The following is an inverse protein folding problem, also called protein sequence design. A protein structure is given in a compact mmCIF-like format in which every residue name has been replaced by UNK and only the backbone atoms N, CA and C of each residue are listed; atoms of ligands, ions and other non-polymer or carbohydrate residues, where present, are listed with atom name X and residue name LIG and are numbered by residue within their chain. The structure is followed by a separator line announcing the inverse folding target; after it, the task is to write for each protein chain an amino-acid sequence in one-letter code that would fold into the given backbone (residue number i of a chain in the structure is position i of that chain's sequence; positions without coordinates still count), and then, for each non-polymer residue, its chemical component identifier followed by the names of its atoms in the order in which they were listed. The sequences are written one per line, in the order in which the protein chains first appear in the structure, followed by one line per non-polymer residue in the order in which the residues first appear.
data_IF_543464642059
#
_entry.id   IF_543464642059
#
_cell.length_a   1.000
_cell.length_b   1.000
_cell.length_c   1.000
_cell.angle_alpha   90.00
_cell.angle_beta   90.00
_cell.angle_gamma   90.00
#
_symmetry.space_group_name_H-M   'P 1'
#
loop_
_entity.id
_entity.type
_entity.pdbx_description
1 polymer ?
#
# COMPACT_ATOMS: atom_id res chain seq x y z
N UNK A 1 45.27 1.70 3.52
CA UNK A 1 43.79 1.28 3.78
C UNK A 1 42.85 2.29 4.00
N UNK A 2 42.25 2.89 2.97
CA UNK A 2 41.08 3.45 3.59
C UNK A 2 39.81 3.02 4.50
N UNK A 3 39.66 3.63 5.47
CA UNK A 3 38.47 3.19 6.20
C UNK A 3 37.21 2.80 5.51
N UNK A 4 36.63 2.21 6.39
CA UNK A 4 35.36 2.16 5.52
C UNK A 4 34.44 3.47 5.65
N UNK A 5 34.76 4.69 6.45
CA UNK A 5 34.23 5.70 6.21
C UNK A 5 34.39 6.24 4.66
N UNK A 6 35.81 6.02 4.64
CA UNK A 6 36.33 6.74 3.02
C UNK A 6 35.64 5.90 2.03
N UNK A 7 35.24 4.71 2.26
CA UNK A 7 34.04 3.97 1.29
C UNK A 7 32.60 5.06 0.90
N UNK A 8 32.19 5.50 2.10
CA UNK A 8 30.85 5.69 2.21
C UNK A 8 30.90 7.41 0.96
N UNK A 9 32.51 8.38 1.01
CA UNK A 9 32.52 9.62 0.41
C UNK A 9 33.45 9.18 -0.88
N UNK A 10 33.35 7.93 -1.19
CA UNK A 10 34.28 7.39 -2.67
C UNK A 10 33.85 8.49 -4.10
N UNK A 11 34.62 9.18 -4.69
CA UNK A 11 34.26 9.26 -5.87
C UNK A 11 33.00 8.85 -6.56
N UNK A 12 33.79 7.14 -6.65
CA UNK A 12 32.65 5.98 -7.40
C UNK A 12 31.36 6.20 -6.99
N UNK A 13 30.00 6.18 -7.91
CA UNK A 13 28.70 5.90 -7.47
C UNK A 13 28.62 4.65 -7.42
N UNK A 14 29.53 3.72 -7.93
CA UNK A 14 29.56 2.00 -8.00
C UNK A 14 29.89 1.15 -6.58
N UNK A 15 30.99 1.94 -6.04
CA UNK A 15 31.85 1.68 -5.01
C UNK A 15 31.18 2.31 -3.80
N UNK A 16 30.46 3.24 -3.66
CA UNK A 16 29.12 3.81 -2.74
C UNK A 16 27.89 2.46 -2.86
N UNK A 17 27.40 2.48 -4.12
CA UNK A 17 26.20 1.48 -4.25
C UNK A 17 26.94 -0.04 -4.08
N UNK A 18 28.12 -0.16 -4.06
CA UNK A 18 28.18 -2.00 -3.77
C UNK A 18 29.01 -1.80 -2.25
N UNK A 19 29.19 -0.77 -1.36
CA UNK A 19 28.80 -0.78 0.23
C UNK A 19 28.04 -0.64 0.70
N UNK A 20 26.76 0.07 0.22
CA UNK A 20 24.98 0.23 0.60
C UNK A 20 24.64 -1.20 0.28
N UNK A 21 25.25 -2.37 -0.53
CA UNK A 21 24.52 -3.73 -0.24
C UNK A 21 25.14 -4.77 0.78
N UNK A 22 26.18 -4.03 1.59
CA UNK A 22 26.69 -5.11 2.92
C UNK A 22 27.00 -4.06 3.80
N UNK A 23 26.63 -2.52 3.68
CA UNK A 23 26.94 -1.83 5.28
C UNK A 23 26.04 -2.46 6.71
N UNK A 24 24.93 -2.99 6.24
CA UNK A 24 24.27 -2.82 7.42
C UNK A 24 24.93 -4.30 8.21
N UNK A 25 25.71 -5.33 7.72
CA UNK A 25 25.91 -6.73 8.19
C UNK A 25 27.01 -6.34 9.36
N UNK A 26 27.51 -5.04 9.24
CA UNK A 26 28.57 -4.50 10.93
C UNK A 26 27.57 -4.57 12.19
N UNK A 27 26.35 -3.86 11.79
CA UNK A 27 25.29 -3.80 12.93
C UNK A 27 25.58 -4.88 13.88
N UNK A 28 25.01 -6.75 13.55
CA UNK A 28 24.99 -7.39 14.67
C UNK A 28 26.76 -7.61 15.15
N UNK A 29 27.69 -7.35 14.14
CA UNK A 29 29.30 -7.51 14.65
C UNK A 29 29.62 -6.58 15.45
N UNK A 30 29.20 -4.79 15.49
CA UNK A 30 29.58 -4.05 16.16
C UNK A 30 28.81 -4.06 17.66
N UNK A 31 27.51 -4.14 17.81
CA UNK A 31 26.18 -4.20 18.35
C UNK A 31 26.16 -2.70 18.87
N UNK A 32 25.36 -2.41 19.76
CA UNK A 32 23.78 -1.30 19.53
C UNK A 32 24.75 0.07 19.82
N UNK A 33 25.78 0.01 20.72
CA UNK A 33 26.73 1.44 21.16
C UNK A 33 26.96 1.85 19.65
N UNK A 34 28.20 1.23 19.22
CA UNK A 34 29.00 1.09 17.97
C UNK A 34 28.55 1.60 16.90
N UNK A 35 27.03 0.60 16.81
CA UNK A 35 26.56 1.27 15.34
C UNK A 35 25.52 2.42 15.89
N UNK A 36 25.61 3.11 16.58
CA UNK A 36 24.65 4.32 17.05
C UNK A 36 25.55 5.29 16.36
N UNK A 37 26.96 5.11 16.94
CA UNK A 37 27.74 6.26 17.21
C UNK A 37 28.60 6.24 15.74
N UNK A 38 29.04 4.91 15.17
CA UNK A 38 29.31 5.38 13.77
C UNK A 38 29.03 4.49 12.25
N UNK A 39 27.61 3.61 12.84
CA UNK A 39 27.06 3.21 11.42
C UNK A 39 26.11 4.23 11.17
N UNK A 40 25.25 4.34 11.99
CA UNK A 40 24.17 5.24 11.62
C UNK A 40 24.21 6.74 11.13
N UNK A 41 25.90 7.61 11.34
CA UNK A 41 25.82 8.48 10.65
C UNK A 41 26.33 8.16 9.20
N UNK A 42 26.89 7.23 8.97
CA UNK A 42 27.01 6.77 7.43
C UNK A 42 26.08 6.01 7.16
N UNK A 43 24.92 5.84 7.44
CA UNK A 43 23.59 5.33 6.64
C UNK A 43 22.67 6.47 6.48
N UNK A 44 22.77 7.62 6.87
CA UNK A 44 21.79 8.67 7.11
C UNK A 44 23.20 9.70 5.95
N UNK A 45 24.16 9.76 5.45
CA UNK A 45 24.66 10.07 4.87
C UNK A 45 24.09 9.13 3.50
N UNK A 46 24.90 7.71 3.71
CA UNK A 46 23.98 7.24 2.17
C UNK A 46 22.54 7.64 1.60
N UNK A 47 21.88 7.48 2.68
CA UNK A 47 20.24 7.77 1.94
C UNK A 47 20.40 9.26 2.01
N UNK A 48 21.38 9.99 1.91
CA UNK A 48 21.10 11.39 1.10
C UNK A 48 22.12 11.38 -0.09
N UNK A 49 22.22 10.56 -0.70
CA UNK A 49 23.41 10.50 -1.82
C UNK A 49 22.90 11.09 -2.99
N UNK A 50 23.69 11.49 -3.68
CA UNK A 50 23.22 12.19 -4.64
C UNK A 50 22.72 11.00 -6.06
N UNK A 51 23.15 10.07 -5.92
CA UNK A 51 22.78 8.58 -7.01
C UNK A 51 21.57 7.77 -6.30
N UNK A 52 20.80 7.55 -7.18
CA UNK A 52 19.18 6.86 -6.57
C UNK A 52 19.76 5.55 -6.32
N UNK A 53 20.70 4.59 -6.59
CA UNK A 53 20.95 3.28 -6.50
C UNK A 53 21.56 3.18 -5.25
N UNK A 54 22.44 4.29 -4.83
CA UNK A 54 22.88 4.04 -3.26
C UNK A 54 21.78 4.28 -2.30
N UNK A 55 20.86 5.20 -2.60
CA UNK A 55 19.57 5.42 -1.80
C UNK A 55 18.81 4.35 -1.34
N UNK A 56 18.31 3.48 -2.59
CA UNK A 56 17.69 2.15 -3.06
C UNK A 56 18.21 1.07 -1.94
N UNK A 57 19.69 0.68 -1.99
CA UNK A 57 20.63 0.23 -1.67
C UNK A 57 20.46 -0.07 -0.19
N UNK A 58 20.20 1.22 0.49
CA UNK A 58 20.54 1.53 1.94
C UNK A 58 18.94 1.44 2.52
N UNK A 59 17.94 2.36 1.20
CA UNK A 59 16.59 1.40 2.13
C UNK A 59 16.27 0.30 2.25
N UNK A 60 17.08 -0.70 1.39
CA UNK A 60 16.67 -2.05 1.81
C UNK A 60 17.23 -2.87 2.86
N UNK A 61 17.80 -2.04 3.74
CA UNK A 61 18.51 -2.11 4.66
C UNK A 61 18.48 -2.17 5.97
N UNK A 62 17.40 -1.11 5.68
CA UNK A 62 16.80 -0.54 7.14
C UNK A 62 16.08 -1.20 8.19
N UNK A 63 15.58 -2.24 7.27
CA UNK A 63 15.02 -3.24 8.44
C UNK A 63 15.91 -3.92 9.24
N UNK A 64 17.58 -4.50 9.03
CA UNK A 64 18.43 -4.85 9.64
C UNK A 64 18.75 -3.75 10.29
N UNK A 65 18.85 -2.85 9.90
CA UNK A 65 19.74 -1.92 11.26
C UNK A 65 18.24 -1.65 12.64
N UNK A 66 17.46 -1.94 12.11
CA UNK A 66 15.97 -1.31 13.19
C UNK A 66 16.20 -2.60 13.51
N UNK A 67 16.05 -4.03 13.50
CA UNK A 67 15.33 -5.39 14.05
C UNK A 67 16.87 -5.83 14.78
N UNK A 68 18.08 -5.84 14.17
CA UNK A 68 18.84 -6.57 15.38
C UNK A 68 19.20 -8.27 14.84
N UNK A 69 20.16 -8.53 14.27
CA UNK A 69 20.20 -9.62 14.05
C UNK A 69 19.87 -10.81 15.24
N UNK A 70 19.40 -11.14 15.41
CA UNK A 70 19.74 -12.73 16.45
C UNK A 70 20.92 -13.43 15.88
N UNK A 71 22.05 -13.72 16.71
CA UNK A 71 22.87 -14.72 16.32
C UNK A 71 22.38 -15.77 17.57
N UNK A 72 21.85 -16.43 16.43
CA UNK A 72 21.55 -17.88 17.05
C UNK A 72 22.57 -18.63 17.89
N UNK A 73 23.04 -18.22 18.86
CA UNK A 73 23.94 -19.05 19.65
C UNK A 73 22.75 -19.98 20.46
N UNK A 74 23.42 -21.32 20.63
CA UNK A 74 22.53 -22.51 21.39
C UNK A 74 23.01 -22.05 22.45
N UNK A 75 22.24 -22.27 23.76
CA UNK A 75 21.81 -22.86 24.44
C UNK A 75 20.64 -22.01 25.51
N UNK A 76 19.46 -22.53 25.72
CA UNK A 76 18.37 -22.22 26.28
C UNK A 76 18.35 -21.20 27.39
N UNK A 77 18.08 -19.91 27.42
CA UNK A 77 17.67 -19.11 28.33
C UNK A 77 16.30 -18.63 28.08
N UNK A 78 14.84 -18.49 28.92
CA UNK A 78 13.49 -17.96 28.01
C UNK A 78 14.11 -16.66 28.50
N UNK A 79 14.11 -15.80 27.60
CA UNK A 79 13.28 -14.30 28.00
C UNK A 79 13.40 -13.85 26.51
N UNK A 80 12.24 -13.29 25.67
CA UNK A 80 12.15 -12.51 24.76
C UNK A 80 12.14 -11.46 24.65
N UNK A 81 13.37 -10.75 24.55
CA UNK A 81 13.57 -9.35 24.45
C UNK A 81 13.93 -9.17 23.55
N UNK A 82 13.08 -8.08 22.43
CA UNK A 82 13.40 -8.29 20.94
C UNK A 82 14.87 -6.86 21.24
N UNK A 83 15.71 -6.90 20.70
CA UNK A 83 16.60 -6.17 20.58
C UNK A 83 16.75 -5.46 19.73
N UNK A 84 16.08 -3.98 19.79
CA UNK A 84 15.72 -3.03 19.02
C UNK A 84 17.27 -2.48 19.43
N UNK A 85 18.13 -2.31 18.37
CA UNK A 85 19.04 -1.80 18.02
C UNK A 85 19.54 -0.47 17.85
N UNK A 86 18.28 0.13 17.33
CA UNK A 86 18.13 1.53 17.17
C UNK A 86 16.81 1.94 17.43
N UNK A 87 16.55 2.23 19.05
CA UNK A 87 15.27 2.17 19.95
C UNK A 87 14.49 3.42 18.81
N UNK A 88 13.22 3.11 19.09
CA UNK A 88 12.11 4.09 18.53
C UNK A 88 12.20 5.25 18.20
N UNK A 89 13.14 5.86 20.02
CA UNK A 89 13.77 7.57 19.44
C UNK A 89 14.35 7.80 18.29
N UNK A 90 15.60 7.09 18.60
CA UNK A 90 16.33 7.15 17.47
C UNK A 90 16.20 7.37 16.45
N UNK A 91 15.30 6.38 16.07
CA UNK A 91 14.51 6.32 14.57
C UNK A 91 13.64 7.68 14.01
N UNK A 92 13.35 7.53 15.07
CA UNK A 92 12.33 8.88 15.12
C UNK A 92 13.08 10.27 14.86
N UNK A 93 14.07 10.24 15.69
CA UNK A 93 14.51 11.79 15.43
C UNK A 93 15.95 11.77 14.25
N UNK A 94 16.12 10.29 13.90
CA UNK A 94 16.91 10.48 13.02
C UNK A 94 17.18 9.95 11.84
N UNK A 95 16.26 9.00 11.32
CA UNK A 95 16.04 8.29 10.14
C UNK A 95 14.65 9.08 9.46
N UNK A 96 13.58 9.33 10.24
CA UNK A 96 12.24 10.33 9.82
C UNK A 96 12.73 10.88 8.71
N UNK A 97 13.44 12.44 9.17
CA UNK A 97 13.40 13.03 8.31
C UNK A 97 14.30 12.93 7.01
N UNK A 98 15.04 11.90 6.80
CA UNK A 98 15.58 11.35 5.90
C UNK A 98 14.33 10.15 5.28
N UNK A 99 13.61 9.56 5.99
CA UNK A 99 12.16 8.95 5.13
C UNK A 99 11.31 9.73 4.55
N UNK A 100 11.34 11.27 5.31
CA UNK A 100 10.39 12.13 4.62
C UNK A 100 10.84 12.10 3.03
N UNK A 101 12.72 12.51 3.18
CA UNK A 101 12.79 13.10 2.19
C UNK A 101 12.67 12.40 0.79
N UNK A 102 13.35 10.98 1.26
CA UNK A 102 13.34 9.97 0.42
C UNK A 102 11.70 9.99 0.06
N UNK A 103 10.29 10.41 0.56
CA UNK A 103 9.02 9.86 0.35
C UNK A 103 8.70 11.17 -1.31
N UNK A 104 9.66 11.76 -0.96
CA UNK A 104 9.94 12.75 -2.38
C UNK A 104 10.59 12.70 -3.32
N UNK A 105 11.47 11.47 -3.72
CA UNK A 105 12.41 11.65 -4.09
C UNK A 105 12.18 11.87 -6.03
N UNK A 106 13.24 12.48 -6.63
CA UNK A 106 12.84 12.37 -8.13
C UNK A 106 12.39 11.56 -8.71
N UNK A 107 13.33 10.38 -8.16
CA UNK A 107 13.53 9.01 -8.91
C UNK A 107 12.27 8.16 -8.06
N UNK A 108 11.56 7.68 -8.91
CA UNK A 108 9.78 7.00 -8.61
C UNK A 108 10.25 5.65 -8.21
N UNK A 109 11.21 5.00 -8.29
CA UNK A 109 11.93 3.80 -7.58
C UNK A 109 12.20 3.88 -6.46
N UNK A 110 12.73 5.07 -5.83
CA UNK A 110 13.66 5.65 -4.50
C UNK A 110 11.84 5.56 -4.01
N UNK A 111 10.54 6.50 -3.89
CA UNK A 111 9.32 6.21 -3.55
C UNK A 111 9.14 5.52 -3.13
N UNK A 112 8.63 4.25 -4.94
CA UNK A 112 8.42 3.10 -4.78
C UNK A 112 9.15 1.75 -2.85
N UNK A 113 10.66 2.27 -2.81
CA UNK A 113 10.78 1.52 -2.07
C UNK A 113 10.47 2.18 -0.76
N UNK A 114 10.16 3.21 -0.47
CA UNK A 114 9.77 3.89 0.42
C UNK A 114 8.32 3.29 1.23
N UNK A 115 7.46 3.60 -0.22
CA UNK A 115 6.21 3.04 0.21
C UNK A 115 6.28 1.74 0.64
N UNK A 116 6.38 1.10 0.28
CA UNK A 116 6.76 -0.80 0.29
C UNK A 116 7.36 -0.89 1.69
N UNK A 117 8.34 0.40 2.59
CA UNK A 117 8.95 0.11 3.53
C UNK A 117 8.34 0.84 5.12
N UNK A 118 6.85 1.43 4.31
CA UNK A 118 5.77 2.27 5.42
C UNK A 118 5.53 1.44 6.35
N UNK A 119 4.76 -0.04 5.85
CA UNK A 119 3.89 -0.65 6.72
C UNK A 119 4.46 -1.20 7.93
N UNK A 120 5.69 -1.75 7.97
CA UNK A 120 6.62 -2.05 8.35
C UNK A 120 7.01 -0.84 9.54
N UNK A 121 7.57 0.16 9.29
CA UNK A 121 7.79 1.66 10.19
C UNK A 121 6.74 1.78 10.92
N UNK A 122 5.19 1.67 10.20
CA UNK A 122 3.79 1.83 11.36
C UNK A 122 3.58 1.03 12.38
N UNK A 123 4.13 -0.23 12.04
CA UNK A 123 3.81 -1.48 13.16
C UNK A 123 4.50 -1.08 14.03
N UNK A 124 6.24 -0.57 13.61
CA UNK A 124 7.05 -0.62 15.02
C UNK A 124 6.34 1.10 15.98
N UNK A 125 6.23 2.15 15.00
CA UNK A 125 6.53 3.26 15.76
C UNK A 125 4.71 3.66 16.63
N UNK A 126 4.04 2.55 15.50
CA UNK A 126 2.66 2.58 16.29
C UNK A 126 1.51 3.82 15.60
N UNK A 127 0.59 3.90 15.46
CA UNK A 127 -0.62 4.50 15.22
C UNK A 127 -0.24 5.81 15.33
N UNK A 128 -0.75 6.05 16.32
CA UNK A 128 -0.49 7.48 16.91
C UNK A 128 1.15 8.61 16.24
N UNK A 129 1.91 7.96 15.92
CA UNK A 129 3.29 8.71 15.52
C UNK A 129 2.97 8.02 13.86
N UNK A 130 1.90 7.05 13.49
CA UNK A 130 1.67 7.51 11.87
C UNK A 130 0.66 8.34 11.48
N UNK A 131 -0.16 8.90 12.10
CA UNK A 131 -0.91 9.80 11.93
C UNK A 131 -0.48 10.83 11.83
N UNK A 132 0.37 11.50 13.10
CA UNK A 132 1.12 12.73 13.43
C UNK A 132 2.25 12.83 11.95
N UNK A 133 2.90 11.78 11.54
CA UNK A 133 3.95 12.18 11.18
C UNK A 133 4.14 12.08 9.50
N UNK A 134 3.09 10.27 8.89
CA UNK A 134 3.77 9.67 8.02
C UNK A 134 2.05 9.55 6.99
N UNK A 135 0.61 9.89 7.76
CA UNK A 135 -0.19 9.79 7.09
C UNK A 135 -0.62 11.26 5.71
N UNK A 136 -0.44 12.06 6.26
CA UNK A 136 -0.38 12.96 4.69
C UNK A 136 0.73 12.34 3.39
N UNK A 137 2.13 11.77 3.99
CA UNK A 137 2.41 11.58 3.01
C UNK A 137 1.84 10.07 2.29
N UNK A 138 1.71 8.81 2.90
CA UNK A 138 0.59 8.29 2.59
C UNK A 138 -0.49 8.36 1.66
N UNK A 139 -1.19 9.75 2.18
CA UNK A 139 -2.01 10.09 0.99
C UNK A 139 -1.73 10.88 -0.49
N UNK A 140 -0.69 11.46 -0.38
CA UNK A 140 0.24 12.44 -1.07
C UNK A 140 0.09 11.23 -2.37
N UNK A 141 1.05 10.31 -2.22
CA UNK A 141 1.20 9.11 -3.29
C UNK A 141 0.17 8.68 -3.90
N UNK A 142 -1.38 8.99 -3.43
CA UNK A 142 -2.65 8.47 -4.21
C UNK A 142 -2.47 9.09 -4.95
N UNK A 143 -1.74 10.63 -4.80
CA UNK A 143 -2.28 11.60 -6.22
C UNK A 143 -0.61 11.46 -7.24
N UNK A 144 0.43 10.31 -7.14
CA UNK A 144 1.57 10.33 -7.45
C UNK A 144 1.60 10.95 -9.38
N UNK A 145 2.04 11.31 -9.88
CA UNK A 145 2.19 11.47 -11.75
C UNK A 145 2.49 9.97 -12.07
N UNK A 146 3.24 9.04 -11.45
CA UNK A 146 3.69 7.78 -11.55
C UNK A 146 2.92 6.76 -10.86
N UNK A 147 1.77 5.64 -11.93
CA UNK A 147 0.46 4.97 -11.50
C UNK A 147 0.76 3.60 -11.04
N UNK A 148 2.14 3.31 -11.13
CA UNK A 148 3.21 2.03 -10.59
C UNK A 148 3.21 2.92 -9.11
N UNK A 149 3.20 4.21 -8.46
CA UNK A 149 3.22 4.85 -7.06
C UNK A 149 1.85 4.77 -6.54
N UNK A 150 0.68 5.34 -7.66
CA UNK A 150 -0.50 5.32 -6.68
C UNK A 150 -0.61 3.61 -7.09
N UNK A 151 -0.58 3.02 -7.12
CA UNK A 151 -0.59 1.47 -7.48
C UNK A 151 -0.33 1.47 -5.95
N UNK A 152 1.13 1.24 -5.58
CA UNK A 152 1.70 0.93 -4.15
C UNK A 152 0.66 1.36 -3.26
N UNK A 153 0.25 2.54 -3.37
CA UNK A 153 0.11 3.72 -2.53
C UNK A 153 -1.06 2.57 -2.01
N UNK A 154 -2.17 2.44 -3.10
CA UNK A 154 -3.25 1.21 -2.75
C UNK A 154 -3.30 0.38 -1.61
N UNK A 155 -2.12 -0.03 -2.06
CA UNK A 155 -1.46 -1.89 -1.50
C UNK A 155 -1.06 -1.39 -0.18
N UNK A 156 -0.35 -0.09 0.13
CA UNK A 156 0.05 0.34 1.29
C UNK A 156 -1.24 0.87 1.87
N UNK A 157 -2.02 1.34 1.73
CA UNK A 157 -3.12 1.70 2.14
C UNK A 157 -3.87 0.17 3.00
N UNK A 158 -3.91 -0.53 2.33
CA UNK A 158 -4.62 -2.27 2.73
C UNK A 158 -3.68 -2.71 3.64
N UNK A 159 -2.09 -2.85 3.67
CA UNK A 159 -1.18 -3.40 4.32
C UNK A 159 -1.34 -2.70 5.80
N UNK A 160 -1.39 -1.01 5.47
CA UNK A 160 -1.94 -0.62 6.95
C UNK A 160 -2.91 -0.33 7.86
N UNK A 161 -3.96 -0.83 6.84
CA UNK A 161 -5.37 -1.77 7.55
C UNK A 161 -5.43 -2.75 8.10
N UNK A 162 -4.47 -3.72 7.82
CA UNK A 162 -4.30 -4.92 8.15
C UNK A 162 -3.49 -4.99 9.74
N UNK A 163 -2.63 -3.84 9.74
CA UNK A 163 -1.70 -3.28 10.96
C UNK A 163 -2.61 -2.01 11.81
N UNK A 164 -3.42 -1.86 11.64
CA UNK A 164 -4.22 -0.74 12.45
C UNK A 164 -5.14 -1.07 12.83
N UNK A 165 -5.96 -2.00 11.71
CA UNK A 165 -7.72 -1.93 12.07
C UNK A 165 -8.47 -1.76 11.15
N UNK A 166 -9.53 -1.89 10.84
CA UNK A 166 -10.93 -1.43 9.93
C UNK A 166 -11.38 -0.71 10.99
N UNK A 167 -11.73 -0.53 12.43
CA UNK A 167 -11.52 1.10 12.76
C UNK A 167 -10.88 2.06 12.71
N UNK A 168 -9.79 2.01 12.45
CA UNK A 168 -9.00 2.89 12.09
C UNK A 168 -8.61 3.57 10.50
N UNK A 169 -8.97 2.43 10.21
CA UNK A 169 -9.07 3.06 8.23
C UNK A 169 -10.15 3.26 7.65
N UNK A 170 -11.63 3.00 8.63
CA UNK A 170 -13.07 3.68 8.68
C UNK A 170 -12.32 5.12 9.08
N UNK A 171 -11.64 5.61 10.05
CA UNK A 171 -11.76 7.03 10.59
C UNK A 171 -10.96 7.92 9.67
N UNK A 172 -10.03 7.28 9.54
CA UNK A 172 -8.59 8.18 9.00
C UNK A 172 -8.48 7.82 7.52
N UNK A 173 -8.76 6.85 6.73
CA UNK A 173 -8.53 6.40 5.25
C UNK A 173 -9.97 6.69 4.55
N UNK A 174 -10.37 6.05 5.10
CA UNK A 174 -11.79 5.42 3.91
C UNK A 174 -12.40 7.35 3.55
N UNK A 175 -12.33 7.98 4.40
CA UNK A 175 -12.89 9.72 4.12
C UNK A 175 -12.12 10.23 3.26
N UNK A 176 -10.79 10.01 3.14
CA UNK A 176 -10.09 10.92 2.28
C UNK A 176 -9.75 10.11 1.02
N UNK A 177 -10.28 8.73 0.96
CA UNK A 177 -10.31 8.09 -0.37
C UNK A 177 -11.80 8.23 -0.88
N UNK A 178 -12.86 8.63 -0.30
CA UNK A 178 -14.02 9.10 -1.00
C UNK A 178 -13.59 10.38 -1.38
N UNK A 179 -13.38 11.27 -0.58
CA UNK A 179 -12.72 12.49 -1.15
C UNK A 179 -12.15 12.99 -2.16
N UNK A 180 -11.08 11.72 -2.72
CA UNK A 180 -10.74 11.96 -3.77
C UNK A 180 -11.41 11.47 -5.32
N UNK A 181 -12.67 10.49 -5.03
CA UNK A 181 -13.51 10.43 -5.64
C UNK A 181 -14.35 11.65 -6.70
N UNK A 182 -14.64 12.55 -5.73
CA UNK A 182 -15.17 13.96 -5.91
C UNK A 182 -14.47 15.08 -6.88
N UNK A 183 -13.03 14.73 -6.87
CA UNK A 183 -12.13 15.41 -7.29
C UNK A 183 -11.76 15.87 -8.86
N UNK A 184 -11.72 17.64 -8.88
CA UNK A 184 -11.82 17.67 -10.61
C UNK A 184 -10.52 17.09 -11.32
N UNK A 185 -9.90 16.33 -10.63
CA UNK A 185 -8.60 15.81 -11.70
C UNK A 185 -9.18 14.95 -11.59
N UNK A 186 -9.41 14.05 -12.72
CA UNK A 186 -9.69 12.61 -13.25
C UNK A 186 -8.49 11.22 -12.60
N UNK A 187 -7.04 11.86 -12.49
CA UNK A 187 -6.35 10.93 -11.64
C UNK A 187 -6.84 10.39 -10.48
N UNK A 188 -7.32 11.39 -9.95
CA UNK A 188 -7.74 11.28 -7.92
C UNK A 188 -8.83 10.50 -8.28
N UNK A 189 -10.07 10.88 -9.27
CA UNK A 189 -11.36 9.58 -9.47
C UNK A 189 -10.63 8.21 -9.63
N UNK A 190 -10.13 7.97 -10.82
CA UNK A 190 -9.69 6.47 -11.16
C UNK A 190 -9.02 6.20 -10.09
N UNK A 191 -7.58 6.45 -9.08
CA UNK A 191 -7.11 6.20 -8.08
C UNK A 191 -8.01 5.72 -7.09
N UNK A 192 -9.52 6.07 -6.73
CA UNK A 192 -10.54 5.80 -5.38
C UNK A 192 -11.09 4.64 -6.38
N UNK A 193 -11.12 4.13 -7.33
CA UNK A 193 -11.82 3.34 -7.87
C UNK A 193 -10.93 1.64 -7.70
N UNK A 194 -9.37 2.11 -7.77
CA UNK A 194 -8.01 0.95 -7.31
C UNK A 194 -8.21 1.00 -6.16
N UNK A 195 -8.01 2.10 -4.63
CA UNK A 195 -8.02 2.04 -3.66
C UNK A 195 -9.16 1.13 -3.05
N UNK A 196 -10.52 1.43 -3.59
CA UNK A 196 -11.64 0.42 -3.14
C UNK A 196 -11.52 -0.73 -3.37
N UNK A 197 -11.11 -1.07 -4.63
CA UNK A 197 -10.83 -2.34 -5.24
C UNK A 197 -9.80 -3.41 -3.88
N UNK A 198 -8.95 -2.55 -4.04
CA UNK A 198 -7.20 -3.14 -3.01
C UNK A 198 -8.09 -2.92 -1.61
N UNK A 199 -8.88 -2.63 -1.42
CA UNK A 199 -9.30 -2.13 0.40
C UNK A 199 -10.65 -3.69 0.84
N UNK A 200 -11.01 -3.71 -0.63
CA UNK A 200 -12.33 -4.53 -0.68
C UNK A 200 -12.46 -5.94 0.77
N UNK A 201 -11.11 -6.25 0.79
CA UNK A 201 -10.90 -7.50 1.74
C UNK A 201 -10.84 -6.70 2.95
N UNK A 202 -10.47 -5.76 3.36
CA UNK A 202 -9.57 -5.37 4.65
C UNK A 202 -11.00 -4.45 5.26
N UNK A 203 -11.94 -4.22 4.64
CA UNK A 203 -13.04 -3.51 4.84
C UNK A 203 -14.64 -3.92 5.51
N UNK A 204 -14.91 -3.61 6.50
CA UNK A 204 -16.26 -4.35 6.59
C UNK A 204 -17.49 -3.91 5.73
N UNK A 205 -18.57 -4.61 5.70
CA UNK A 205 -19.59 -4.91 5.14
C UNK A 205 -20.68 -3.37 5.58
N UNK A 206 -20.35 -3.14 6.21
CA UNK A 206 -20.63 -1.30 7.13
C UNK A 206 -20.48 0.17 6.47
N UNK A 207 -18.94 -0.74 6.11
CA UNK A 207 -17.93 0.58 5.90
C UNK A 207 -18.20 0.58 4.09
N UNK A 208 -18.92 -0.56 3.24
CA UNK A 208 -18.95 -0.81 2.22
C UNK A 208 -20.47 -0.33 1.27
N UNK A 209 -21.10 -0.55 2.45
CA UNK A 209 -22.67 -0.12 2.47
C UNK A 209 -22.83 1.63 2.44
N UNK A 210 -22.29 2.13 3.60
CA UNK A 210 -22.40 3.69 4.13
C UNK A 210 -21.20 4.46 3.57
N UNK A 211 -20.40 4.35 3.08
CA UNK A 211 -19.46 5.22 2.42
C UNK A 211 -18.49 4.80 1.26
N UNK A 212 -18.63 3.46 0.55
CA UNK A 212 -18.10 3.18 -0.60
C UNK A 212 -19.05 3.13 -1.85
N UNK A 213 -20.25 2.57 -1.42
CA UNK A 213 -21.18 2.44 -2.52
C UNK A 213 -21.62 3.75 -2.73
N UNK A 214 -22.08 4.79 -1.98
CA UNK A 214 -22.64 6.70 -2.26
C UNK A 214 -21.49 6.70 -3.02
N UNK A 215 -19.95 6.44 -3.12
CA UNK A 215 -19.58 7.18 -4.18
C UNK A 215 -18.88 6.71 -5.28
N UNK A 216 -19.11 5.63 -5.31
CA UNK A 216 -19.63 4.56 -6.86
C UNK A 216 -21.13 4.67 -7.29
N UNK A 217 -22.08 4.79 -6.64
CA UNK A 217 -23.24 5.23 -6.95
C UNK A 217 -23.26 6.78 -7.97
N UNK A 218 -22.38 7.65 -7.25
CA UNK A 218 -22.05 9.31 -7.66
C UNK A 218 -21.02 8.73 -8.90
N UNK A 219 -19.91 8.32 -9.16
CA UNK A 219 -18.80 8.01 -10.38
C UNK A 219 -19.37 6.95 -11.09
N UNK A 220 -20.76 6.01 -11.38
CA UNK A 220 -21.26 5.68 -12.27
C UNK A 220 -21.49 6.30 -13.22
N UNK A 221 -21.85 7.72 -13.05
CA UNK A 221 -22.46 9.38 -13.70
C UNK A 221 -21.03 9.78 -13.93
N UNK A 222 -19.88 9.80 -14.12
CA UNK A 222 -18.84 10.38 -14.53
C UNK A 222 -18.76 10.86 -15.95
N UNK A 223 -18.24 11.86 -16.78
CA UNK A 223 -18.45 12.03 -17.64
C UNK A 223 -17.51 11.52 -18.67
N UNK A 224 -16.26 11.30 -18.10
CA UNK A 224 -15.30 10.47 -18.31
C UNK A 224 -15.34 8.83 -18.54
N UNK A 225 -15.53 7.75 -19.90
CA UNK A 225 -15.80 6.90 -20.18
C UNK A 225 -15.01 5.85 -19.00
N UNK A 226 -13.75 6.34 -19.23
CA UNK A 226 -12.75 5.61 -18.49
C UNK A 226 -12.62 5.53 -17.04
N UNK A 227 -13.49 6.19 -16.07
CA UNK A 227 -13.76 5.89 -14.55
C UNK A 227 -14.90 5.23 -15.02
N UNK A 228 -16.29 5.56 -15.08
CA UNK A 228 -17.16 4.85 -15.61
C UNK A 228 -16.80 3.25 -15.62
N UNK A 229 -16.12 2.62 -16.34
CA UNK A 229 -16.02 1.35 -17.01
C UNK A 229 -14.57 0.67 -15.46
N UNK A 230 -14.08 1.11 -15.24
CA UNK A 230 -13.67 1.15 -13.88
C UNK A 230 -14.26 1.26 -12.42
N UNK A 231 -15.55 1.91 -12.09
CA UNK A 231 -16.87 1.67 -11.57
C UNK A 231 -16.91 0.43 -11.82
N UNK A 232 -17.25 -0.40 -13.34
CA UNK A 232 -17.75 -1.49 -13.31
C UNK A 232 -16.49 -2.59 -12.77
N UNK A 233 -15.60 -2.47 -13.37
CA UNK A 233 -14.53 -3.17 -12.60
C UNK A 233 -14.37 -3.19 -11.25
N UNK A 234 -14.87 -2.00 -10.61
CA UNK A 234 -14.37 -2.04 -8.90
C UNK A 234 -16.04 -2.81 -8.23
N UNK A 235 -16.92 -2.84 -9.61
CA UNK A 235 -18.31 -3.70 -8.69
C UNK A 235 -18.18 -4.66 -8.97
N UNK A 236 -17.13 -5.62 -10.05
CA UNK A 236 -17.04 -6.90 -9.80
C UNK A 236 -16.05 -7.25 -8.61
N UNK A 237 -15.47 -6.53 -8.42
CA UNK A 237 -14.06 -6.64 -7.27
C UNK A 237 -15.03 -7.19 -5.85
N UNK A 238 -16.11 -5.62 -5.48
CA UNK A 238 -17.02 -5.67 -4.54
C UNK A 238 -17.89 -6.86 -4.85
N UNK A 239 -18.40 -7.57 -5.34
CA UNK A 239 -19.68 -8.34 -5.44
C UNK A 239 -18.70 -9.66 -5.50
N UNK A 240 -17.51 -9.96 -5.52
CA UNK A 240 -16.50 -11.17 -5.15
C UNK A 240 -16.21 -10.97 -3.76
N UNK A 241 -16.15 -9.92 -3.29
CA UNK A 241 -15.75 -9.66 -1.66
C UNK A 241 -16.77 -10.08 -0.86
N UNK A 242 -18.47 -8.99 -1.43
CA UNK A 242 -19.73 -9.02 -0.58
C UNK A 242 -20.08 -10.35 -0.64
N UNK A 243 -19.73 -11.58 -1.38
CA UNK A 243 -20.42 -12.66 -1.36
C UNK A 243 -19.70 -13.72 -0.05
N UNK A 244 -18.88 -13.22 -0.05
CA UNK A 244 -17.47 -14.17 1.39
C UNK A 244 -17.82 -13.22 2.45
N UNK A 245 -18.20 -12.07 2.49
CA UNK A 245 -17.86 -11.00 3.93
C UNK A 245 -18.62 -11.55 5.07
N UNK A 246 -18.51 -11.70 5.84
CA UNK A 246 -18.89 -11.89 7.33
C UNK A 246 -20.06 -10.69 7.42
N UNK A 247 -21.22 -11.09 8.51
CA UNK A 247 -22.20 -10.02 8.78
C UNK A 247 -20.92 -9.03 10.29
N UNK A 248 -20.16 -9.44 10.65
CA UNK A 248 -19.17 -8.83 11.54
C UNK A 248 -17.55 -9.25 11.08
N UNK A 249 -16.74 -8.13 10.77
CA UNK A 249 -15.18 -8.22 10.65
C UNK A 249 -15.22 -7.71 9.29
N UNK A 250 -13.72 -8.38 8.58
CA UNK A 250 -13.71 -8.25 7.45
C UNK A 250 -13.23 -9.22 6.81
N UNK A 251 -12.88 -9.82 5.40
CA UNK A 251 -12.69 -11.15 4.94
C UNK A 251 -10.83 -11.32 5.57
N UNK A 252 -10.32 -10.06 5.66
CA UNK A 252 -8.67 -10.54 6.18
C UNK A 252 -8.93 -11.10 7.82
N UNK A 253 -9.66 -10.24 8.57
CA UNK A 253 -10.03 -11.21 9.57
C UNK A 253 -10.38 -12.55 9.83
N UNK A 254 -10.99 -12.89 9.20
CA UNK A 254 -11.42 -14.55 8.80
C UNK A 254 -10.20 -15.52 8.22
N UNK A 255 -9.62 -14.87 7.39
CA UNK A 255 -8.40 -15.68 6.55
C UNK A 255 -7.57 -16.03 7.52
N UNK A 256 -6.99 -14.59 8.56
CA UNK A 256 -5.72 -14.63 9.33
C UNK A 256 -6.34 -15.54 10.40
N UNK A 257 -7.53 -15.85 10.89
CA UNK A 257 -8.56 -17.07 11.82
C UNK A 257 -8.37 -17.97 11.35
N UNK A 258 -8.37 -18.75 10.44
CA UNK A 258 -8.31 -20.14 9.51
C UNK A 258 -10.31 -20.33 9.03
N UNK A 259 -11.01 -19.10 8.94
CA UNK A 259 -12.47 -19.31 9.23
C UNK A 259 -12.48 -19.52 7.85
N UNK A 260 -13.82 -20.20 7.84
CA UNK A 260 -14.43 -20.09 6.30
C UNK A 260 -15.48 -19.19 6.24
N UNK A 261 -15.12 -18.42 4.95
CA UNK A 261 -16.65 -17.61 4.70
C UNK A 261 -17.77 -17.79 4.88
N UNK A 262 -19.02 -17.39 5.80
CA UNK A 262 -20.10 -17.65 5.71
C UNK A 262 -20.80 -16.45 5.15
N UNK A 263 -21.48 -17.11 3.88
CA UNK A 263 -22.30 -15.93 3.01
C UNK A 263 -23.45 -15.43 3.78
N UNK A 264 -23.11 -13.49 4.09
CA UNK A 264 -24.23 -13.14 4.68
C UNK A 264 -25.44 -12.68 3.22
N UNK A 265 -26.37 -13.33 4.12
CA UNK A 265 -27.68 -12.49 3.38
C UNK A 265 -28.00 -10.91 2.95
N UNK A 266 -27.42 -10.16 3.99
CA UNK A 266 -26.81 -8.74 3.79
C UNK A 266 -25.97 -8.26 2.63
N UNK A 267 -24.62 -9.05 2.44
CA UNK A 267 -24.25 -9.03 1.07
C UNK A 267 -24.39 -9.54 0.17
N UNK A 268 -25.77 -10.09 -0.31
CA UNK A 268 -26.32 -10.55 -1.49
C UNK A 268 -27.55 -9.26 -1.66
N UNK A 269 -28.25 -8.56 -0.59
CA UNK A 269 -29.17 -7.66 -0.41
C UNK A 269 -28.59 -6.68 -1.07
N UNK A 270 -27.16 -6.01 -0.57
CA UNK A 270 -26.19 -4.82 -1.25
C UNK A 270 -25.96 -5.21 -2.79
N UNK A 271 -25.42 -6.48 -2.99
CA UNK A 271 -25.57 -6.96 -4.69
C UNK A 271 -26.57 -6.50 -5.40
N UNK A 272 -27.88 -7.05 -4.89
CA UNK A 272 -29.29 -6.77 -6.04
C UNK A 272 -29.39 -5.76 -6.00
N UNK A 273 -29.68 -5.03 -4.52
CA UNK A 273 -30.16 -3.47 -4.15
C UNK A 273 -29.61 -2.16 -4.62
N UNK A 274 -28.01 -2.38 -4.74
CA UNK A 274 -27.07 -1.14 -4.82
C UNK A 274 -26.02 -1.33 -5.66
N UNK A 275 -25.76 -2.41 -6.15
CA UNK A 275 -24.87 -2.71 -7.62
C UNK A 275 -25.72 -3.25 -9.01
N UNK A 276 -26.24 -4.48 -8.88
CA UNK A 276 -27.20 -4.73 -10.19
C UNK A 276 -27.70 -3.52 -11.03
N UNK A 277 -28.48 -2.59 -9.86
CA UNK A 277 -28.91 -0.99 -11.20
C UNK A 277 -28.02 -0.94 -11.89
N UNK A 278 -26.89 -0.37 -11.27
CA UNK A 278 -26.32 0.63 -11.59
C UNK A 278 -25.09 -0.32 -12.49
N UNK A 279 -24.73 -1.45 -12.51
CA UNK A 279 -24.25 -2.42 -13.60
C UNK A 279 -25.81 -2.36 -14.70
N UNK A 280 -26.46 -2.70 -14.47
CA UNK A 280 -27.82 -2.25 -15.54
C UNK A 280 -27.96 -0.84 -16.57
N UNK A 281 -27.48 -0.11 -15.40
CA UNK A 281 -27.15 0.98 -16.22
C UNK A 281 -25.99 1.19 -17.36
N UNK A 282 -24.69 1.06 -16.90
CA UNK A 282 -23.72 0.66 -17.59
C UNK A 282 -23.46 -0.31 -18.91
N UNK A 283 -24.64 -1.22 -18.75
CA UNK A 283 -24.75 -1.90 -19.96
C UNK A 283 -25.04 -1.15 -20.94
N UNK A 284 -26.25 0.08 -20.18
CA UNK A 284 -27.01 0.81 -21.48
C UNK A 284 -25.93 1.94 -22.07
N UNK A 285 -24.48 2.45 -21.26
CA UNK A 285 -23.77 3.19 -21.78
C UNK A 285 -23.58 3.31 -23.23
N UNK A 286 -23.17 4.74 -23.62
CA UNK A 286 -22.39 4.98 -25.40
C UNK A 286 -21.63 4.18 -25.17
N UNK A 287 -20.45 4.00 -24.59
CA UNK A 287 -19.16 3.91 -24.90
C UNK A 287 -18.96 2.32 -24.70
N UNK A 288 -17.91 1.37 -25.35
CA UNK A 288 -18.09 0.37 -25.73
C UNK A 288 -17.59 -0.07 -24.55
N UNK A 289 -16.46 0.15 -24.23
CA UNK A 289 -15.66 -0.46 -22.69
C UNK A 289 -16.27 -0.59 -21.61
N UNK A 290 -17.08 0.38 -21.49
CA UNK A 290 -18.29 0.25 -20.52
C UNK A 290 -18.86 -0.54 -20.38
N UNK A 291 -20.02 -0.63 -21.52
CA UNK A 291 -20.67 -2.10 -21.74
C UNK A 291 -20.12 -3.16 -21.45
N UNK A 292 -19.04 -3.97 -21.78
CA UNK A 292 -18.21 -4.75 -21.83
C UNK A 292 -17.63 -5.14 -20.71
N UNK A 293 -17.02 -4.21 -19.29
CA UNK A 293 -16.87 -4.26 -18.07
C UNK A 293 -17.93 -4.68 -17.59
N UNK A 294 -19.10 -3.68 -17.72
CA UNK A 294 -20.55 -3.80 -16.73
C UNK A 294 -21.20 -4.92 -17.06
N UNK A 295 -20.84 -5.57 -18.39
CA UNK A 295 -21.75 -6.80 -18.45
C UNK A 295 -21.18 -7.86 -18.11
N UNK A 296 -19.79 -7.89 -17.91
CA UNK A 296 -18.69 -9.03 -17.53
C UNK A 296 -18.98 -8.96 -16.08
N UNK A 297 -18.92 -7.95 -15.23
CA UNK A 297 -19.15 -7.55 -13.53
C UNK A 297 -20.48 -8.11 -13.52
N UNK A 298 -21.80 -7.90 -14.11
CA UNK A 298 -23.13 -8.61 -14.10
C UNK A 298 -23.19 -9.92 -13.80
N UNK A 299 -22.30 -10.53 -14.74
CA UNK A 299 -22.51 -11.87 -15.12
C UNK A 299 -21.49 -12.75 -13.72
N UNK A 300 -20.90 -11.95 -13.08
CA UNK A 300 -20.11 -12.22 -12.20
C UNK A 300 -21.27 -12.58 -10.91
N UNK A 301 -22.44 -11.32 -10.89
CA UNK A 301 -22.92 -11.45 -10.07
C UNK A 301 -24.11 -12.46 -9.76
N UNK A 302 -24.32 -12.83 -11.42
CA UNK A 302 -25.29 -13.86 -11.02
C UNK A 302 -25.18 -15.46 -11.40
N UNK A 303 -23.19 -15.69 -11.36
CA UNK A 303 -22.73 -16.49 -11.51
C UNK A 303 -23.24 -17.52 -12.99
N UNK A 304 -23.42 -16.66 -13.80
CA UNK A 304 -22.69 -17.11 -15.36
C UNK A 304 -21.45 -17.00 -15.51
N UNK A 305 -21.27 -18.61 -16.62
CA UNK A 305 -19.79 -18.41 -17.23
C UNK A 305 -19.38 -16.68 -17.30
N UNK A 306 -18.47 -16.20 -17.63
CA UNK A 306 -17.85 -14.93 -18.16
C UNK A 306 -17.43 -15.71 -20.10
N UNK A 307 -19.21 -14.81 -20.31
CA UNK A 307 -19.07 -15.43 -21.75
C UNK A 307 -18.14 -13.71 -22.96
N UNK A 308 -17.09 -14.16 -23.14
CA UNK A 308 -16.46 -13.49 -24.29
C UNK A 308 -14.92 -14.09 -24.18
N UNK A 309 -14.13 -15.16 -25.45
CA UNK A 309 -13.08 -14.62 -25.43
C UNK A 309 -12.37 -13.30 -25.31
N UNK A 310 -11.50 -13.34 -23.99
CA UNK A 310 -10.34 -12.48 -23.77
C UNK A 310 -9.69 -12.56 -24.70
N UNK A 311 -9.65 -11.62 -26.10
CA UNK A 311 -8.67 -11.11 -27.04
C UNK A 311 -7.75 -10.42 -25.59
N UNK A 312 -6.46 -11.12 -26.10
CA UNK A 312 -5.29 -10.07 -25.20
C UNK A 312 -4.92 -9.00 -25.40
N UNK A 313 -5.67 -8.40 -24.68
CA UNK A 313 -5.16 -6.81 -24.63
C UNK A 313 -4.30 -6.91 -23.06
N UNK A 314 -4.15 -7.66 -22.30
CA UNK A 314 -2.65 -7.77 -21.40
C UNK A 314 -1.41 -7.14 -22.37
N UNK A 315 -0.60 -6.43 -21.73
CA UNK A 315 0.46 -5.93 -22.38
C UNK A 315 0.57 -4.90 -23.51
N UNK A 316 0.00 -3.37 -23.32
CA UNK A 316 0.70 -2.64 -23.92
C UNK A 316 -0.19 -1.05 -23.28
N UNK A 317 0.48 -0.60 -22.41
CA UNK A 317 0.45 0.83 -22.07
C UNK A 317 1.38 1.19 -20.81
N UNK A 318 2.62 0.74 -21.26
CA UNK A 318 3.47 1.31 -20.32
C UNK A 318 4.18 2.38 -21.35
N UNK A 319 3.70 3.68 -21.09
CA UNK A 319 3.93 4.54 -22.31
C UNK A 319 2.89 5.99 -22.06
N UNK A 320 2.78 6.71 -21.17
CA UNK A 320 3.16 8.16 -21.30
C UNK A 320 2.79 8.84 -19.94
#
# INVERSE_FOLDING_TARGET
MGSIEDLVSDNSQHVRAALGTQISGLAPILGKQETIDHLLPMFLQMLKDEFPEVRLHIISKLELVNQGTKTRDGAGSCCTDEVEVIGIELLSQSLLPAIVQLAEDKQWRVRLAIIEYIPLLASQLGVKFFDEKLSNLCMGWLGDTVFSIREAATHNLKKLTEVFGVEWASEQIIPKVMGMGSHPNYLYRMTTCFAISTLATVVSMEVIAKSILPMLDKMVDDDIPNIRFNVAKTYAVLIGALRRLPDEGTLYSLEKEGAEATPSPRGNELIQQRIMPNLGKLQKDDDVDVRFFATTAAAVATGAPAGGEAHEHVTMNRGL
#
